data_IF_154080259328
#
_entry.id   IF_154080259328
#
_cell.length_a   1.000
_cell.length_b   1.000
_cell.length_c   1.000
_cell.angle_alpha   90.00
_cell.angle_beta   90.00
_cell.angle_gamma   90.00
#
_symmetry.space_group_name_H-M   'P 1'
#
loop_
_entity.id
_entity.type
_entity.pdbx_description
1 polymer ?
#
# COMPACT_ATOMS: atom_id res chain seq x y z
N UNK A 1 -2.28 8.17 -3.95
CA UNK A 1 -3.86 7.89 -5.09
C UNK A 1 -2.67 7.05 -5.89
N UNK A 2 -3.32 6.32 -6.11
CA UNK A 2 -2.11 5.14 -7.77
C UNK A 2 -3.68 5.33 -8.98
N UNK A 3 -4.26 6.40 -9.05
CA UNK A 3 -4.89 6.95 -10.22
C UNK A 3 -3.88 7.83 -11.25
N UNK A 4 -3.14 7.74 -10.84
CA UNK A 4 -1.77 8.67 -11.22
C UNK A 4 -0.62 7.23 -12.23
N UNK A 5 -0.52 6.54 -12.07
CA UNK A 5 0.55 5.76 -12.50
C UNK A 5 -0.23 5.37 -13.83
N UNK A 6 -0.07 6.72 -14.87
CA UNK A 6 -0.39 6.47 -16.20
C UNK A 6 1.32 6.68 -16.77
N UNK A 7 1.08 5.42 -17.55
CA UNK A 7 1.94 5.30 -19.26
C UNK A 7 1.40 6.00 -20.39
N UNK A 8 2.19 7.51 -21.12
CA UNK A 8 1.55 7.38 -22.29
C UNK A 8 0.07 7.54 -22.01
N UNK A 9 -0.03 9.15 -20.78
CA UNK A 9 -1.47 8.85 -20.64
C UNK A 9 -2.93 7.99 -20.37
N UNK A 10 -2.36 7.00 -20.39
CA UNK A 10 -3.43 5.53 -20.22
C UNK A 10 -2.64 4.91 -18.97
N UNK A 11 -4.07 4.33 -18.38
CA UNK A 11 -4.01 3.51 -16.86
C UNK A 11 -2.86 2.21 -17.30
N UNK A 12 -2.12 2.26 -16.48
CA UNK A 12 -1.04 1.36 -16.84
C UNK A 12 -1.41 -0.24 -16.65
N UNK A 13 -1.26 -1.29 -17.24
CA UNK A 13 -1.79 -2.93 -16.99
C UNK A 13 -0.99 -3.74 -17.36
N UNK A 14 -0.04 -4.08 -16.18
CA UNK A 14 0.91 -5.18 -16.46
C UNK A 14 0.75 -6.73 -17.26
N UNK A 15 1.57 -7.45 -17.13
CA UNK A 15 1.34 -8.57 -18.23
C UNK A 15 0.77 -9.62 -17.23
N UNK A 16 0.09 -10.58 -18.23
CA UNK A 16 -0.50 -11.66 -17.33
C UNK A 16 0.23 -12.44 -16.24
N UNK A 17 1.54 -12.45 -16.38
CA UNK A 17 2.26 -13.16 -15.58
C UNK A 17 2.39 -12.82 -14.13
N UNK A 18 2.86 -10.74 -13.62
CA UNK A 18 2.41 -9.97 -12.93
C UNK A 18 0.93 -9.77 -12.61
N UNK A 19 -0.10 -9.43 -12.98
CA UNK A 19 -1.20 -9.98 -12.48
C UNK A 19 -1.67 -11.28 -12.08
N UNK A 20 -1.31 -12.51 -12.12
CA UNK A 20 -1.33 -13.70 -11.35
C UNK A 20 -0.32 -13.68 -10.44
N UNK A 21 0.44 -12.95 -10.30
CA UNK A 21 1.45 -12.74 -9.18
C UNK A 21 0.90 -12.23 -8.45
N UNK A 22 0.60 -11.01 -8.82
CA UNK A 22 -0.37 -10.03 -7.46
C UNK A 22 -1.41 -10.41 -7.17
N UNK A 23 -2.65 -11.62 -7.86
CA UNK A 23 -3.55 -12.22 -7.02
C UNK A 23 -2.98 -13.14 -5.81
N UNK A 24 -2.19 -14.30 -6.13
CA UNK A 24 -1.16 -15.10 -5.48
C UNK A 24 -0.67 -14.41 -4.30
N UNK A 25 -0.25 -12.95 -4.30
CA UNK A 25 0.12 -12.47 -3.37
C UNK A 25 -0.75 -11.63 -2.10
N UNK A 26 -2.20 -11.59 -2.99
CA UNK A 26 -3.44 -11.75 -1.88
C UNK A 26 -4.00 -12.64 -1.61
N UNK A 27 -4.01 -13.79 -2.46
CA UNK A 27 -4.07 -15.24 -1.77
C UNK A 27 -3.53 -15.02 -0.07
N UNK A 28 -2.30 -14.85 -0.85
CA UNK A 28 -1.07 -15.64 0.75
C UNK A 28 -1.40 -14.69 1.47
N UNK A 29 -1.37 -13.62 1.62
CA UNK A 29 -1.40 -12.22 2.61
C UNK A 29 -2.68 -11.61 2.81
N UNK A 30 -3.78 -12.30 2.61
CA UNK A 30 -5.08 -11.72 2.95
C UNK A 30 -6.10 -12.95 3.14
N UNK A 31 -5.66 -13.95 3.14
CA UNK A 31 -6.65 -15.32 3.36
C UNK A 31 -7.82 -15.38 2.57
N UNK A 32 -7.16 -14.89 1.55
CA UNK A 32 -8.46 -15.09 0.53
C UNK A 32 -8.89 -16.05 -0.81
N UNK A 33 -9.40 -16.40 -1.61
CA UNK A 33 -9.33 -17.76 -2.30
C UNK A 33 -9.01 -17.07 -3.57
N UNK A 34 -8.43 -17.80 -4.57
CA UNK A 34 -7.74 -17.36 -5.58
C UNK A 34 -8.28 -16.63 -6.93
N UNK A 35 -9.35 -17.35 -6.70
CA UNK A 35 -10.55 -16.50 -7.62
C UNK A 35 -11.09 -15.56 -7.26
N UNK A 36 -11.01 -15.22 -5.77
CA UNK A 36 -11.41 -14.04 -5.35
C UNK A 36 -10.26 -12.50 -5.39
N UNK A 37 -9.01 -13.28 -5.64
CA UNK A 37 -7.86 -12.23 -5.69
C UNK A 37 -8.28 -12.23 -7.02
N UNK A 38 -8.41 -12.65 -8.18
CA UNK A 38 -8.38 -12.58 -9.53
C UNK A 38 -9.28 -11.10 -9.63
N UNK A 39 -10.93 -11.63 -9.08
CA UNK A 39 -11.82 -10.22 -9.19
C UNK A 39 -11.10 -9.33 -8.45
N UNK A 40 -10.31 -9.42 -7.39
CA UNK A 40 -9.72 -8.03 -6.82
C UNK A 40 -8.82 -7.05 -7.99
N UNK A 41 -8.10 -8.08 -8.18
CA UNK A 41 -7.23 -7.77 -9.39
C UNK A 41 -7.49 -7.01 -10.65
N UNK A 42 -8.79 -7.85 -10.97
CA UNK A 42 -9.62 -6.73 -11.67
C UNK A 42 -9.66 -5.62 -11.22
N UNK A 43 -10.59 -5.43 -10.11
CA UNK A 43 -10.89 -4.25 -9.80
C UNK A 43 -10.47 -3.03 -9.30
N UNK A 44 -8.68 -4.00 -9.00
CA UNK A 44 -7.86 -2.33 -8.48
C UNK A 44 -7.15 -1.79 -10.00
N UNK A 45 -7.40 -2.49 -11.25
CA UNK A 45 -7.24 -2.18 -12.76
C UNK A 45 -8.41 -1.61 -13.35
N UNK A 46 -9.66 -1.32 -12.97
CA UNK A 46 -11.24 -1.01 -13.28
C UNK A 46 -11.64 -1.81 -13.75
N UNK A 47 -11.38 -3.03 -14.36
CA UNK A 47 -12.08 -4.12 -15.12
C UNK A 47 -13.24 -4.56 -14.17
N UNK A 48 -14.09 -4.83 -14.48
CA UNK A 48 -15.63 -5.25 -14.05
C UNK A 48 -15.14 -6.83 -14.03
N UNK A 49 -14.63 -7.51 -14.79
CA UNK A 49 -14.41 -9.15 -14.68
C UNK A 49 -12.59 -8.84 -14.65
N UNK A 50 -12.39 -10.11 -14.61
CA UNK A 50 -10.92 -10.89 -14.40
C UNK A 50 -10.67 -11.24 -16.06
N UNK A 51 -12.57 -11.93 -17.04
CA UNK A 51 -11.73 -12.13 -18.07
C UNK A 51 -11.32 -10.69 -19.06
N UNK A 52 -12.19 -9.86 -18.26
CA UNK A 52 -12.12 -8.17 -19.47
C UNK A 52 -10.65 -7.62 -19.53
N UNK A 53 -9.90 -8.07 -18.36
CA UNK A 53 -8.97 -7.63 -18.00
C UNK A 53 -7.57 -8.32 -18.35
N UNK A 54 -7.80 -9.64 -18.84
CA UNK A 54 -6.99 -10.29 -19.86
C UNK A 54 -7.02 -10.51 -21.02
N UNK A 55 -8.53 -10.19 -21.92
CA UNK A 55 -8.46 -9.54 -22.60
C UNK A 55 -7.78 -8.08 -23.39
N UNK A 56 -7.82 -7.44 -22.56
CA UNK A 56 -7.06 -5.81 -22.36
C UNK A 56 -5.32 -6.11 -22.35
N UNK A 57 -5.35 -7.15 -21.91
CA UNK A 57 -3.32 -7.67 -21.50
C UNK A 57 -2.52 -7.51 -22.93
N UNK A 58 -3.55 -8.09 -24.36
CA UNK A 58 -3.16 -8.73 -25.18
C UNK A 58 -3.40 -7.50 -26.59
N UNK A 59 -4.02 -6.15 -26.15
CA UNK A 59 -4.36 -5.14 -26.77
C UNK A 59 -3.01 -4.76 -26.92
N UNK A 60 -2.92 -3.84 -28.05
CA UNK A 60 -1.62 -2.79 -28.87
C UNK A 60 -0.95 -1.81 -27.90
N UNK A 61 -2.07 -1.00 -27.26
CA UNK A 61 -1.66 -0.30 -26.25
C UNK A 61 -1.44 -0.81 -24.90
N UNK A 62 -1.53 -2.06 -24.15
CA UNK A 62 -1.14 -2.70 -23.57
C UNK A 62 0.68 -3.26 -23.48
N UNK A 63 0.24 -3.75 -24.81
CA UNK A 63 1.82 -4.47 -25.51
C UNK A 63 2.61 -2.85 -24.96
N UNK A 64 2.25 -1.93 -25.78
CA UNK A 64 3.32 -0.82 -25.54
C UNK A 64 3.27 -0.07 -24.25
N UNK A 65 2.68 -0.06 -23.52
CA UNK A 65 3.08 0.11 -22.30
C UNK A 65 4.07 -0.45 -21.54
N UNK A 66 3.72 -1.87 -21.69
CA UNK A 66 4.71 -3.18 -20.97
C UNK A 66 6.29 -2.90 -21.46
N UNK A 67 6.14 -2.87 -22.75
CA UNK A 67 7.47 -2.28 -23.70
C UNK A 67 7.91 -1.33 -23.03
N UNK A 68 7.30 0.00 -22.31
CA UNK A 68 7.88 0.81 -21.96
C UNK A 68 8.48 0.71 -20.87
N UNK A 69 7.69 -0.14 -19.91
CA UNK A 69 7.84 -0.30 -18.25
C UNK A 69 9.07 -1.36 -18.01
N UNK A 70 9.37 -1.88 -19.29
CA UNK A 70 10.44 -2.68 -19.34
C UNK A 70 11.96 -2.12 -19.64
N UNK A 71 11.66 -0.36 -20.36
CA UNK A 71 12.79 0.20 -20.77
C UNK A 71 13.09 0.69 -19.26
N UNK A 72 11.90 1.39 -18.95
CA UNK A 72 12.04 2.14 -17.42
C UNK A 72 12.93 1.68 -16.13
N UNK A 73 12.56 0.15 -16.23
CA UNK A 73 13.10 -1.14 -15.10
C UNK A 73 14.67 -1.09 -15.63
N UNK A 74 14.99 -0.91 -16.67
CA UNK A 74 16.87 -1.01 -17.23
C UNK A 74 17.59 0.20 -17.26
N UNK A 75 16.84 1.09 -17.10
CA UNK A 75 16.67 2.91 -16.55
C UNK A 75 17.24 2.69 -15.50
N UNK A 76 15.74 2.19 -14.36
CA UNK A 76 16.42 2.27 -13.14
C UNK A 76 17.46 1.36 -12.72
N UNK A 77 17.68 0.22 -12.92
CA UNK A 77 18.69 -0.80 -12.81
C UNK A 77 20.12 0.20 -13.08
N UNK A 78 20.75 0.93 -14.05
CA UNK A 78 21.12 1.60 -14.53
C UNK A 78 21.80 2.52 -13.79
N UNK A 79 21.11 3.24 -13.20
CA UNK A 79 20.98 4.20 -12.39
C UNK A 79 21.56 3.69 -11.18
N UNK A 80 20.66 3.03 -10.32
CA UNK A 80 21.17 2.10 -9.23
C UNK A 80 22.89 1.60 -9.25
N UNK A 81 23.37 1.03 -10.22
CA UNK A 81 24.65 0.58 -10.42
C UNK A 81 25.23 2.10 -10.82
N UNK A 82 25.35 3.45 -10.54
CA UNK A 82 25.98 4.43 -10.71
C UNK A 82 25.46 5.15 -9.69
N UNK A 83 24.81 4.39 -8.70
CA UNK A 83 24.81 5.00 -7.36
C UNK A 83 25.80 5.63 -6.46
N UNK A 84 26.25 6.61 -5.61
CA UNK A 84 27.90 6.62 -4.64
C UNK A 84 27.12 5.86 -3.84
N UNK A 85 28.64 5.51 -3.34
CA UNK A 85 28.50 4.54 -2.51
C UNK A 85 28.27 4.85 -0.92
N UNK A 86 28.21 6.30 -0.86
CA UNK A 86 27.80 6.96 0.59
C UNK A 86 26.65 6.74 0.29
N UNK A 87 25.87 7.09 -0.47
CA UNK A 87 24.32 6.84 -0.73
C UNK A 87 23.74 5.57 -0.32
N UNK A 88 24.04 4.82 -0.91
CA UNK A 88 23.88 3.11 -1.09
C UNK A 88 24.74 2.73 0.53
N UNK A 89 25.14 3.36 1.42
CA UNK A 89 25.45 3.23 2.79
C UNK A 89 24.34 3.60 3.55
N UNK A 90 23.83 4.88 3.27
CA UNK A 90 22.46 5.59 4.30
C UNK A 90 21.96 4.77 3.82
N UNK A 91 21.32 4.55 2.59
CA UNK A 91 20.15 3.81 2.43
C UNK A 91 20.14 2.19 3.41
N UNK A 92 21.61 1.59 3.16
CA UNK A 92 21.47 0.26 3.39
C UNK A 92 21.17 0.42 5.56
N UNK A 93 21.69 1.82 5.67
CA UNK A 93 21.57 1.50 7.68
C UNK A 93 20.10 1.99 7.61
N UNK A 94 19.05 1.96 6.86
CA UNK A 94 17.62 1.98 7.07
C UNK A 94 17.06 0.68 7.83
N UNK A 95 18.15 -0.79 7.24
CA UNK A 95 18.24 -2.20 7.31
C UNK A 95 16.51 -2.70 6.68
N UNK A 96 16.12 -2.18 5.32
CA UNK A 96 15.04 -1.72 5.23
C UNK A 96 14.39 -3.84 5.08
N UNK A 97 12.62 -3.62 5.66
CA UNK A 97 12.32 -5.69 5.21
C UNK A 97 12.49 -5.49 3.91
N UNK A 98 12.52 -7.10 3.94
CA UNK A 98 12.61 -7.83 2.46
C UNK A 98 11.06 -7.34 1.34
N UNK A 99 11.35 -7.24 0.35
CA UNK A 99 9.97 -6.53 -0.31
C UNK A 99 9.47 -5.25 0.09
N UNK A 100 10.58 -4.75 0.84
CA UNK A 100 10.20 -2.97 0.76
C UNK A 100 10.83 -1.91 -1.01
N UNK A 101 10.67 -0.90 -1.53
CA UNK A 101 11.32 -0.17 -2.28
C UNK A 101 13.34 0.07 -1.95
N UNK A 102 13.14 0.37 -0.94
CA UNK A 102 14.89 0.49 -0.69
C UNK A 102 15.64 -0.73 -0.24
N UNK A 103 15.09 -1.62 0.54
CA UNK A 103 15.66 -3.16 0.47
C UNK A 103 15.92 -3.75 -0.89
N UNK A 104 15.18 -3.72 -2.00
CA UNK A 104 15.46 -4.01 -3.35
C UNK A 104 16.48 -3.14 -4.03
N UNK A 105 16.39 -1.54 -3.64
CA UNK A 105 17.79 -0.86 -4.63
C UNK A 105 18.73 -1.77 -3.76
N UNK A 106 19.41 -1.30 -2.23
CA UNK A 106 20.07 -2.09 -1.20
C UNK A 106 21.05 -3.15 -2.38
N UNK A 107 19.84 -4.23 -2.50
CA UNK A 107 20.48 -5.39 -2.54
C UNK A 107 20.55 -5.85 -4.11
N UNK A 108 20.71 -4.67 -4.86
CA UNK A 108 20.59 -5.30 -6.35
C UNK A 108 19.68 -5.82 -6.89
N UNK A 109 18.37 -5.53 -7.22
CA UNK A 109 16.93 -6.59 -7.00
C UNK A 109 15.97 -5.45 -7.74
N UNK A 110 16.16 -4.53 -8.04
CA UNK A 110 15.51 -3.32 -8.78
C UNK A 110 15.08 -4.73 -10.15
N UNK A 111 15.51 -5.13 -10.55
CA UNK A 111 15.10 -6.04 -11.65
C UNK A 111 13.88 -7.21 -10.99
N UNK A 112 13.53 -7.44 -9.68
CA UNK A 112 12.90 -8.57 -9.25
C UNK A 112 11.51 -7.71 -8.91
N UNK A 113 11.69 -6.24 -9.21
CA UNK A 113 10.24 -5.87 -8.89
C UNK A 113 9.23 -5.64 -9.99
N UNK A 114 8.20 -5.65 -9.45
CA UNK A 114 6.80 -5.72 -10.16
C UNK A 114 6.75 -4.33 -10.88
N UNK A 115 5.81 -4.36 -11.97
CA UNK A 115 5.64 -2.94 -12.82
C UNK A 115 5.18 -2.18 -12.29
N UNK A 116 4.71 -1.86 -11.36
CA UNK A 116 3.69 -1.25 -10.37
C UNK A 116 4.64 -0.18 -9.96
N UNK A 117 5.48 -0.83 -9.06
CA UNK A 117 6.90 -0.21 -8.53
C UNK A 117 8.01 0.16 -9.23
N UNK A 118 8.31 0.00 -10.35
CA UNK A 118 8.91 0.80 -11.34
C UNK A 118 8.36 2.01 -12.21
N UNK A 119 7.06 2.06 -12.51
CA UNK A 119 6.69 3.02 -12.69
C UNK A 119 6.75 3.91 -12.13
N UNK A 120 6.50 3.58 -10.84
CA UNK A 120 5.81 4.47 -9.40
C UNK A 120 7.75 5.53 -8.87
N UNK A 121 8.21 4.61 -8.83
CA UNK A 121 10.26 5.00 -8.86
C UNK A 121 10.55 5.99 -9.76
N UNK A 122 10.35 5.31 -11.37
CA UNK A 122 10.79 5.95 -12.29
C UNK A 122 9.77 7.20 -12.40
N UNK A 123 8.99 7.53 -12.27
CA UNK A 123 8.04 8.77 -12.63
C UNK A 123 8.09 9.59 -11.47
N UNK A 124 8.07 9.18 -10.08
CA UNK A 124 9.10 9.93 -8.88
C UNK A 124 10.42 10.40 -9.37
N UNK A 125 11.01 9.76 -9.96
CA UNK A 125 12.89 10.12 -10.04
C UNK A 125 12.26 11.26 -11.31
N UNK A 126 11.84 11.41 -12.59
CA UNK A 126 12.09 11.82 -13.30
C UNK A 126 10.75 13.13 -12.82
N UNK A 127 10.09 13.14 -11.82
CA UNK A 127 8.91 14.67 -11.83
C UNK A 127 9.58 15.75 -11.56
N UNK A 128 9.88 16.29 -12.59
CA UNK A 128 10.84 17.86 -12.54
C UNK A 128 9.72 18.77 -12.06
N UNK A 129 8.41 18.62 -12.33
CA UNK A 129 7.25 19.74 -11.57
C UNK A 129 6.96 19.44 -10.23
N UNK A 130 6.86 17.93 -9.44
CA UNK A 130 7.15 18.22 -7.85
C UNK A 130 8.13 18.04 -7.15
N UNK A 131 9.08 18.21 -7.84
CA UNK A 131 10.63 18.52 -7.36
C UNK A 131 10.82 19.75 -7.36
N UNK A 132 10.54 20.38 -8.24
CA UNK A 132 10.79 22.01 -8.74
C UNK A 132 12.53 22.09 -9.18
N UNK A 133 13.00 21.18 -9.49
CA UNK A 133 14.51 21.19 -9.64
C UNK A 133 14.44 20.05 -10.66
N UNK A 134 15.34 19.96 -12.04
CA UNK A 134 15.78 19.03 -12.80
C UNK A 134 16.30 17.95 -12.29
N UNK A 135 15.40 16.84 -12.84
CA UNK A 135 15.34 15.28 -13.17
C UNK A 135 16.61 14.70 -13.17
N UNK A 136 17.21 13.70 -13.18
CA UNK A 136 16.47 12.95 -11.87
C UNK A 136 17.30 13.27 -10.48
N UNK A 137 16.48 13.35 -9.71
CA UNK A 137 16.49 13.83 -8.00
C UNK A 137 17.43 12.61 -7.35
N UNK A 138 17.35 12.56 -6.27
CA UNK A 138 18.24 11.61 -5.55
C UNK A 138 17.09 10.33 -4.94
N UNK A 139 18.12 9.31 -4.87
CA UNK A 139 16.96 8.02 -4.59
C UNK A 139 16.66 8.21 -3.30
N UNK A 140 17.35 9.14 -2.54
CA UNK A 140 16.70 8.85 -1.04
C UNK A 140 15.43 9.33 -0.79
N UNK A 141 15.56 10.37 -1.70
CA UNK A 141 14.30 11.33 -1.85
C UNK A 141 13.00 11.07 -2.60
N UNK A 142 13.23 10.04 -3.62
CA UNK A 142 12.66 9.58 -4.21
C UNK A 142 11.91 7.44 -3.24
N UNK A 143 13.12 7.10 -2.44
CA UNK A 143 12.59 6.42 -1.55
C UNK A 143 11.90 6.97 -0.54
N UNK A 144 11.88 8.09 -0.10
CA UNK A 144 11.27 8.37 0.43
C UNK A 144 9.94 8.93 0.07
N UNK A 145 9.24 9.34 -0.80
CA UNK A 145 8.24 9.22 -1.40
C UNK A 145 7.16 8.15 -1.61
N UNK A 146 8.38 7.46 -2.58
CA UNK A 146 7.78 6.24 -2.82
C UNK A 146 7.79 4.88 -1.77
N UNK A 147 8.91 4.70 -0.81
CA UNK A 147 8.57 3.96 -0.11
C UNK A 147 7.15 3.23 0.65
N UNK A 148 7.10 2.35 0.06
CA UNK A 148 5.32 1.94 0.84
C UNK A 148 5.37 1.22 2.22
N UNK A 149 6.45 1.69 3.22
CA UNK A 149 5.98 0.82 4.49
C UNK A 149 6.31 1.75 6.29
N UNK A 150 5.13 1.94 6.48
CA UNK A 150 4.96 2.28 7.50
C UNK A 150 6.66 2.25 8.82
N UNK A 151 7.28 1.25 8.81
CA UNK A 151 8.33 0.92 9.52
C UNK A 151 9.51 1.33 9.13
N UNK A 152 9.97 1.98 7.61
CA UNK A 152 10.54 2.35 6.87
C UNK A 152 10.33 4.15 7.32
N UNK A 153 9.21 3.76 6.94
CA UNK A 153 8.96 5.79 7.39
C UNK A 153 9.53 5.94 8.84
N UNK A 154 8.87 5.38 9.98
CA UNK A 154 9.60 5.45 11.21
C UNK A 154 10.80 5.44 11.47
N UNK A 155 11.48 4.51 10.65
CA UNK A 155 12.73 4.48 10.60
C UNK A 155 13.71 6.00 10.55
N UNK A 156 13.20 6.36 9.42
CA UNK A 156 13.68 7.59 8.62
C UNK A 156 13.61 8.79 9.83
N UNK A 157 12.26 8.73 10.25
CA UNK A 157 12.00 9.80 11.10
C UNK A 157 12.52 9.58 12.50
N UNK A 158 13.11 8.53 12.90
CA UNK A 158 13.58 8.37 13.99
C UNK A 158 15.17 8.96 13.69
N UNK A 159 16.01 8.65 12.47
CA UNK A 159 16.97 9.16 12.34
C UNK A 159 17.36 10.49 12.13
N UNK A 160 16.16 10.98 11.91
CA UNK A 160 16.47 12.71 11.40
C UNK A 160 16.51 13.16 13.13
N UNK A 161 16.39 12.61 14.24
CA UNK A 161 16.62 13.00 15.67
C UNK A 161 15.53 13.50 16.01
N UNK A 162 14.60 13.91 15.37
CA UNK A 162 12.99 14.49 15.94
C UNK A 162 11.66 13.65 16.72
N UNK A 163 11.97 14.06 17.36
CA UNK A 163 10.25 13.81 18.25
C UNK A 163 9.48 14.48 17.61
N UNK A 164 8.80 13.91 16.13
CA UNK A 164 7.98 14.34 15.15
C UNK A 164 6.56 13.73 14.58
N UNK A 165 5.67 14.33 14.79
CA UNK A 165 4.34 13.86 14.41
C UNK A 165 4.20 13.92 12.67
N UNK A 166 4.34 13.22 11.99
CA UNK A 166 3.98 13.35 10.73
C UNK A 166 2.65 12.72 10.50
N UNK A 167 2.57 13.45 8.96
CA UNK A 167 0.84 13.22 8.44
C UNK A 167 0.84 12.29 7.14
N UNK A 168 1.49 10.71 7.19
CA UNK A 168 1.91 10.26 5.95
C UNK A 168 0.28 9.81 5.08
N UNK A 169 0.18 9.70 3.92
CA UNK A 169 -0.41 8.56 3.10
C UNK A 169 0.17 8.00 2.50
N UNK A 170 0.00 6.54 3.21
CA UNK A 170 1.02 5.29 2.34
C UNK A 170 0.25 4.90 1.92
N UNK A 171 0.40 4.42 0.46
CA UNK A 171 0.12 3.41 -0.42
C UNK A 171 0.49 2.23 -0.63
N UNK A 172 -0.56 1.43 -0.75
CA UNK A 172 -0.01 -0.25 -0.60
C UNK A 172 -0.86 -1.11 -1.86
N UNK A 173 -0.41 -0.58 -2.96
CA UNK A 173 -0.69 -1.09 -4.66
C UNK A 173 -0.91 -2.58 -4.51
N UNK A 174 -0.04 -3.40 -3.65
CA UNK A 174 -0.45 -5.10 -4.40
C UNK A 174 -1.68 -5.50 -3.36
N UNK A 175 -1.57 -4.72 -2.61
CA UNK A 175 -2.99 -4.48 -1.81
C UNK A 175 -4.02 -4.28 -2.51
N UNK A 176 -3.97 -2.68 -3.12
CA UNK A 176 -5.11 -2.38 -3.27
C UNK A 176 -5.26 -0.91 -2.02
N UNK A 177 -4.73 -0.66 -1.36
CA UNK A 177 -5.08 -0.08 0.04
C UNK A 177 -4.33 1.48 -0.17
N UNK A 178 -4.56 2.30 0.90
CA UNK A 178 -3.96 3.97 1.38
C UNK A 178 -4.77 3.44 2.32
N UNK A 179 -3.32 4.25 3.50
CA UNK A 179 -3.52 4.19 4.61
C UNK A 179 -3.11 6.15 5.00
N UNK A 180 -3.96 7.11 5.51
CA UNK A 180 -4.05 8.26 5.99
C UNK A 180 -4.33 8.40 7.81
N UNK A 181 -3.50 9.00 7.68
CA UNK A 181 -3.23 8.59 9.72
C UNK A 181 -2.03 9.75 10.19
N UNK A 182 -2.01 9.59 11.42
CA UNK A 182 -0.65 10.59 11.71
C UNK A 182 0.45 9.22 12.64
N UNK A 183 1.29 9.54 12.09
CA UNK A 183 2.11 8.80 12.82
C UNK A 183 3.95 9.50 13.72
N UNK A 184 3.63 9.19 15.13
CA UNK A 184 4.09 9.75 15.86
C UNK A 184 5.75 8.79 16.47
N UNK A 185 6.66 9.33 16.63
CA UNK A 185 7.64 8.25 16.82
C UNK A 185 8.64 9.38 18.24
N UNK A 186 9.21 8.71 19.00
CA UNK A 186 9.45 9.34 20.01
C UNK A 186 10.71 7.72 20.48
N UNK A 187 11.68 7.80 20.07
CA UNK A 187 12.96 7.28 20.02
C UNK A 187 12.76 5.84 19.84
N UNK A 188 12.48 4.62 20.16
CA UNK A 188 11.55 3.14 19.88
C UNK A 188 10.18 3.24 19.90
N UNK A 189 9.37 4.39 20.47
CA UNK A 189 8.21 4.17 20.46
C UNK A 189 7.55 4.65 19.49
N UNK A 190 6.72 3.59 18.72
CA UNK A 190 5.80 4.10 17.23
C UNK A 190 4.10 4.15 17.64
N UNK A 191 4.08 5.06 17.00
CA UNK A 191 2.41 5.60 17.63
C UNK A 191 1.87 5.62 16.12
N UNK A 192 1.12 4.86 15.20
CA UNK A 192 0.31 5.39 14.44
C UNK A 192 -1.09 5.30 14.41
N UNK A 193 -1.83 6.33 14.11
CA UNK A 193 -3.49 6.48 13.97
C UNK A 193 -4.17 6.70 12.94
N UNK A 194 -4.36 5.78 12.61
CA UNK A 194 -5.31 5.34 10.77
C UNK A 194 -6.47 5.88 11.29
N UNK A 195 -6.32 7.16 10.42
CA UNK A 195 -7.66 7.60 10.42
C UNK A 195 -8.88 7.25 9.06
N UNK A 196 -7.86 6.80 8.33
CA UNK A 196 -9.12 6.12 7.08
C UNK A 196 -8.02 4.93 6.86
N UNK A 197 -8.72 4.35 6.24
CA UNK A 197 -8.38 2.82 5.42
C UNK A 197 -8.97 2.29 4.16
N UNK A 198 -8.53 3.16 2.81
CA UNK A 198 -9.03 3.19 1.92
C UNK A 198 -8.90 2.25 0.94
N UNK A 199 -9.70 1.44 0.64
CA UNK A 199 -9.52 0.10 -0.57
C UNK A 199 -9.72 0.89 -2.08
N UNK A 200 -9.20 0.24 -2.57
CA UNK A 200 -9.40 0.75 -4.51
C UNK A 200 -9.97 -0.22 -5.23
N UNK A 201 -10.08 -1.12 -4.59
CA UNK A 201 -11.06 -2.64 -5.29
C UNK A 201 -12.49 -2.10 -5.19
N UNK A 202 -12.47 -1.25 -6.90
CA UNK A 202 -13.91 -1.42 -7.37
C UNK A 202 -14.21 -1.56 -9.21
N UNK A 203 -14.86 -1.98 -9.15
CA UNK A 203 -14.99 -1.67 -11.06
C UNK A 203 -14.85 -0.64 -11.87
N UNK A 204 -15.66 0.89 -11.01
CA UNK A 204 -15.53 1.83 -11.23
C UNK A 204 -15.98 3.10 -10.23
N UNK A 205 -15.18 4.20 -9.94
CA UNK A 205 -15.56 4.55 -8.84
C UNK A 205 -16.80 5.14 -8.53
N UNK A 206 -17.68 4.75 -9.30
CA UNK A 206 -19.26 5.16 -9.28
C UNK A 206 -20.19 3.78 -8.18
N UNK A 207 -19.30 2.78 -8.13
CA UNK A 207 -19.66 1.23 -7.69
C UNK A 207 -18.42 1.14 -6.61
N UNK A 208 -18.24 1.88 -5.41
CA UNK A 208 -16.82 1.62 -4.78
C UNK A 208 -18.00 0.73 -3.76
N UNK A 209 -19.01 0.85 -3.27
CA UNK A 209 -19.92 0.18 -2.22
C UNK A 209 -20.33 -1.00 -2.67
N UNK A 210 -20.20 -1.26 -3.60
CA UNK A 210 -19.94 -2.77 -4.03
C UNK A 210 -19.09 -3.62 -3.10
N UNK A 211 -17.76 -3.66 -3.07
CA UNK A 211 -16.80 -4.14 -2.69
C UNK A 211 -17.35 -4.89 -1.02
N UNK A 212 -17.95 -3.49 -0.02
CA UNK A 212 -18.57 -3.94 1.19
C UNK A 212 -19.36 -5.58 1.18
N UNK A 213 -20.44 -5.62 -0.43
CA UNK A 213 -21.08 -6.90 -0.58
C UNK A 213 -20.49 -8.01 -0.64
N UNK A 214 -18.57 -7.71 -0.84
CA UNK A 214 -18.12 -9.15 -1.40
C UNK A 214 -17.57 -9.93 -0.71
N UNK A 215 -17.69 -11.38 -0.62
CA UNK A 215 -17.51 -12.72 0.48
C UNK A 215 -16.19 -12.11 1.25
N UNK A 216 -15.03 -11.67 0.40
CA UNK A 216 -13.44 -11.61 0.68
C UNK A 216 -13.23 -10.29 1.19
N UNK A 217 -14.18 -9.47 1.23
CA UNK A 217 -13.85 -8.02 2.16
C UNK A 217 -13.39 -8.17 3.00
N UNK A 218 -14.18 -8.81 3.99
CA UNK A 218 -13.67 -8.91 6.08
C UNK A 218 -12.07 -9.35 5.79
N UNK A 219 -12.42 -10.35 4.95
CA UNK A 219 -10.89 -11.54 5.67
C UNK A 219 -9.87 -10.80 4.86
N UNK A 220 -9.64 -9.46 3.16
CA UNK A 220 -8.96 -9.00 3.28
C UNK A 220 -8.45 -7.74 3.60
N UNK A 221 -9.20 -7.25 4.37
CA UNK A 221 -9.17 -6.09 5.01
C UNK A 221 -8.30 -5.88 6.73
N UNK A 222 -8.73 -7.23 7.21
CA UNK A 222 -7.86 -8.42 8.39
C UNK A 222 -6.82 -8.79 8.05
N UNK A 223 -6.62 -9.32 6.69
CA UNK A 223 -5.36 -9.93 6.70
C UNK A 223 -4.25 -9.11 6.69
N UNK A 224 -4.64 -7.94 5.47
CA UNK A 224 -3.76 -6.28 5.73
C UNK A 224 -3.42 -5.69 6.61
N UNK A 225 -4.51 -5.75 7.78
CA UNK A 225 -4.13 -5.74 9.00
C UNK A 225 -3.01 -6.12 9.71
N UNK A 226 -3.42 -7.67 9.62
CA UNK A 226 -2.37 -8.51 10.14
C UNK A 226 -0.79 -8.59 9.86
N UNK A 227 -0.71 -8.34 8.45
CA UNK A 227 0.54 -7.90 7.67
C UNK A 227 1.25 -6.63 8.29
N UNK A 228 0.18 -5.62 8.52
CA UNK A 228 1.42 -4.40 8.81
C UNK A 228 1.33 -4.76 10.20
N UNK A 229 0.64 -5.90 11.25
CA UNK A 229 1.19 -5.56 12.81
C UNK A 229 2.00 -6.33 12.73
N UNK A 230 2.46 -7.36 12.07
CA UNK A 230 3.14 -8.29 11.96
C UNK A 230 4.32 -7.69 11.56
N UNK A 231 4.79 -6.73 10.71
CA UNK A 231 5.62 -5.99 10.16
C UNK A 231 6.55 -5.25 11.22
N UNK A 232 5.50 -4.43 12.01
CA UNK A 232 5.22 -3.78 13.38
C UNK A 232 6.31 -4.89 14.30
N UNK A 233 5.75 -5.46 14.34
CA UNK A 233 6.41 -6.29 15.89
C UNK A 233 7.68 -6.97 15.64
N UNK A 234 7.91 -7.11 14.18
CA UNK A 234 9.30 -7.36 13.93
C UNK A 234 10.36 -6.04 13.20
N UNK A 235 10.05 -5.31 13.79
CA UNK A 235 11.22 -4.18 13.55
C UNK A 235 11.61 -4.01 14.23
N UNK A 236 11.45 -3.77 15.57
CA UNK A 236 12.17 -3.55 16.75
C UNK A 236 11.70 -2.31 17.60
N UNK A 237 10.58 -1.70 17.01
CA UNK A 237 9.56 -0.87 17.66
C UNK A 237 8.74 -1.26 18.32
N UNK A 238 8.73 -0.44 19.72
CA UNK A 238 7.21 -0.94 20.43
C UNK A 238 6.26 0.51 20.38
N UNK A 239 5.16 -0.01 20.76
CA UNK A 239 4.19 1.18 20.46
C UNK A 239 2.73 0.78 20.34
N UNK A 240 1.52 1.53 19.32
CA UNK A 240 0.32 1.47 18.95
C UNK A 240 0.20 1.40 17.43
N UNK A 241 -0.62 0.72 17.23
CA UNK A 241 -1.56 1.15 16.03
C UNK A 241 -3.20 1.29 16.10
N UNK A 242 -3.88 2.12 15.85
CA UNK A 242 -5.38 2.33 15.51
C UNK A 242 -5.81 2.74 14.35
N UNK A 243 -7.29 1.87 14.34
CA UNK A 243 -7.80 2.21 12.65
C UNK A 243 -9.20 2.75 13.35
N UNK A 244 -9.17 3.81 12.48
CA UNK A 244 -10.78 4.43 12.74
C UNK A 244 -11.72 4.16 12.17
N UNK A 245 -11.45 4.38 10.20
CA UNK A 245 -12.30 4.19 9.59
C UNK A 245 -11.97 3.10 8.23
N UNK A 246 -12.49 2.59 7.60
CA UNK A 246 -12.20 1.82 6.34
C UNK A 246 -13.54 2.26 5.58
N UNK A 247 -13.10 2.73 3.98
CA UNK A 247 -13.71 3.02 2.69
C UNK A 247 -14.72 4.29 3.23
N UNK A 248 -14.51 5.11 4.88
CA UNK A 248 -15.10 6.02 4.77
C UNK A 248 -16.71 5.42 6.09
N UNK A 249 -15.83 4.33 6.61
CA UNK A 249 -16.84 3.68 7.47
C UNK A 249 -16.31 3.59 8.97
N UNK A 250 -17.20 3.90 10.11
CA UNK A 250 -16.37 4.04 11.61
C UNK A 250 -16.47 2.35 11.89
N UNK A 251 -15.30 2.48 12.66
CA UNK A 251 -15.57 1.08 12.63
C UNK A 251 -15.90 0.84 13.77
N UNK A 252 -16.48 1.99 14.49
CA UNK A 252 -17.33 2.22 16.00
C UNK A 252 -18.76 2.31 15.83
N UNK A 253 -19.02 3.74 15.10
CA UNK A 253 -20.00 4.07 15.12
C UNK A 253 -20.77 3.76 13.49
N UNK A 254 -20.62 2.61 12.93
CA UNK A 254 -20.68 2.02 11.46
C UNK A 254 -20.81 3.43 10.12
N UNK A 255 -21.90 2.90 9.43
CA UNK A 255 -21.62 4.29 8.52
C UNK A 255 -21.94 5.53 8.85
N UNK A 256 -21.17 6.54 8.93
CA UNK A 256 -21.26 8.05 8.71
C UNK A 256 -22.13 8.12 7.72
N UNK A 257 -23.45 8.93 8.14
CA UNK A 257 -24.42 9.09 7.06
C UNK A 257 -23.78 10.30 5.88
N UNK A 258 -23.17 10.29 5.00
CA UNK A 258 -22.62 11.59 3.94
C UNK A 258 -23.95 11.96 3.56
N UNK A 259 -23.83 13.39 3.23
CA UNK A 259 -24.40 14.14 2.55
C UNK A 259 -24.67 13.58 0.98
N UNK A 260 -23.44 12.86 0.52
CA UNK A 260 -23.27 12.92 -0.97
C UNK A 260 -23.63 11.71 -1.55
N UNK A 261 -23.26 10.66 -0.46
CA UNK A 261 -23.77 9.18 -1.02
C UNK A 261 -25.15 8.90 -0.58
N UNK A 262 -26.19 8.39 -1.63
CA UNK A 262 -27.85 7.87 -0.73
C UNK A 262 -27.27 6.13 -0.86
N UNK A 263 -26.13 5.59 -0.76
CA UNK A 263 -26.06 4.33 -1.29
C UNK A 263 -25.97 3.68 0.58
N UNK A 264 -27.16 2.88 0.59
CA UNK A 264 -27.13 1.65 1.81
C UNK A 264 -25.38 1.08 2.01
N UNK A 265 -24.63 1.48 2.78
CA UNK A 265 -23.24 0.47 3.07
C UNK A 265 -24.29 -1.22 3.90
N UNK A 266 -23.83 -2.25 3.33
CA UNK A 266 -24.43 -3.29 4.31
C UNK A 266 -23.31 -3.26 5.36
N UNK A 267 -24.14 -3.12 6.60
CA UNK A 267 -23.81 -2.70 8.02
C UNK A 267 -22.84 -4.10 8.52
N UNK A 268 -23.54 -5.54 7.86
CA UNK A 268 -23.34 -6.79 7.77
C UNK A 268 -21.88 -7.29 7.83
N UNK A 269 -20.98 -7.15 6.46
CA UNK A 269 -19.87 -7.19 6.27
C UNK A 269 -18.59 -6.28 7.13
N UNK A 270 -18.55 -5.08 7.27
CA UNK A 270 -18.27 -4.19 8.30
C UNK A 270 -18.58 -4.67 9.87
N UNK A 271 -19.33 -5.36 10.18
CA UNK A 271 -19.30 -6.05 11.49
C UNK A 271 -18.53 -7.25 11.44
N UNK A 272 -18.12 -7.99 10.37
CA UNK A 272 -17.41 -8.77 10.12
C UNK A 272 -16.21 -8.66 10.57
N UNK A 273 -15.91 -7.43 9.88
CA UNK A 273 -14.17 -7.18 9.95
C UNK A 273 -14.05 -6.73 11.42
N UNK A 274 -15.44 -6.03 12.15
CA UNK A 274 -14.63 -5.11 13.63
C UNK A 274 -14.46 -6.83 14.39
N UNK A 275 -15.60 -7.63 14.10
CA UNK A 275 -15.29 -9.08 14.79
C UNK A 275 -13.87 -9.94 14.63
N UNK A 276 -13.68 -9.55 13.69
CA UNK A 276 -12.09 -10.27 13.23
C UNK A 276 -11.02 -9.53 13.59
N UNK A 277 -11.08 -8.01 13.75
CA UNK A 277 -9.91 -7.06 14.16
C UNK A 277 -10.43 -7.33 16.02
N UNK A 278 -11.20 -7.81 16.84
CA UNK A 278 -11.18 -7.50 18.30
C UNK A 278 -10.84 -9.09 18.44
N UNK A 279 -11.09 -10.32 17.47
CA UNK A 279 -10.56 -11.54 17.64
C UNK A 279 -9.17 -11.79 17.79
N UNK A 280 -8.29 -10.71 16.94
CA UNK A 280 -7.08 -10.70 16.56
C UNK A 280 -6.20 -9.92 18.29
N UNK A 281 -6.99 -9.43 18.69
CA UNK A 281 -6.51 -8.90 19.88
C UNK A 281 -6.87 -7.51 20.05
N UNK A 282 -7.41 -6.75 18.85
CA UNK A 282 -7.77 -5.28 18.88
C UNK A 282 -8.67 -4.91 20.04
N UNK A 283 -8.21 -3.52 20.64
CA UNK A 283 -9.50 -3.41 21.40
C UNK A 283 -10.02 -1.70 21.37
N UNK A 284 -11.45 -2.19 21.55
CA UNK A 284 -12.68 -0.97 20.99
C UNK A 284 -12.31 0.17 21.97
N UNK A 285 -11.80 1.34 21.35
CA UNK A 285 -12.23 2.65 22.31
C UNK A 285 -13.81 3.43 21.22
N UNK A 286 -14.65 3.20 22.20
CA UNK A 286 -15.36 4.35 21.68
C UNK A 286 -15.94 5.60 22.01
N UNK A 287 -14.86 6.05 23.22
CA UNK A 287 -14.21 7.53 22.93
C UNK A 287 -14.03 8.43 21.71
N UNK A 288 -12.63 7.03 21.52
CA UNK A 288 -12.05 7.56 19.91
C UNK A 288 -12.61 7.19 18.92
N UNK A 289 -13.44 6.66 18.67
CA UNK A 289 -14.28 6.06 18.08
C UNK A 289 -12.77 5.39 17.12
N UNK A 290 -12.53 4.09 17.91
CA UNK A 290 -11.25 3.47 16.80
C UNK A 290 -11.15 1.83 17.20
N UNK A 291 -10.39 1.56 16.69
CA UNK A 291 -9.70 -0.04 16.98
C UNK A 291 -7.89 -0.07 17.58
N UNK A 292 -7.80 0.00 18.39
CA UNK A 292 -6.25 -0.11 18.51
C UNK A 292 -5.60 -1.53 19.08
N UNK A 293 -4.52 -1.68 18.37
CA UNK A 293 -3.62 -2.49 18.70
C UNK A 293 -2.13 -2.12 19.12
N UNK A 294 -1.57 -3.13 19.97
CA UNK A 294 -0.14 -2.86 21.21
C UNK A 294 0.88 -3.95 20.73
N UNK A 295 2.26 -3.47 19.97
CA UNK A 295 3.37 -4.58 19.70
C UNK A 295 4.41 -3.91 20.39
N UNK A 296 4.87 -4.64 20.54
CA UNK A 296 6.67 -4.58 20.48
C UNK A 296 6.50 -5.45 22.66
N UNK A 297 5.39 -5.87 23.07
CA UNK A 297 5.79 -6.43 24.50
C UNK A 297 5.70 -8.11 23.96
N UNK A 298 6.29 -8.62 22.95
CA UNK A 298 5.91 -9.80 22.80
C UNK A 298 4.30 -10.37 21.74
N UNK A 299 3.76 -9.30 21.60
CA UNK A 299 2.83 -9.90 20.80
C UNK A 299 2.85 -10.36 19.24
N UNK A 300 2.12 -11.46 19.21
CA UNK A 300 2.27 -12.29 18.11
C UNK A 300 0.69 -11.89 17.81
N UNK A 301 0.74 -11.23 16.45
CA UNK A 301 -0.50 -11.26 15.42
C UNK A 301 -0.75 -12.37 14.37
#
# INVERSE_FOLDING_TARGET
MLSRINVNNHRYVPSLDQLRKQARFLRDHCNVQLNHAYEMVAYFYRFSSWGDLLNHTTSDIAIEDQQIVAHMREELQTYRNRLAASDLQRLSQLAALKGTLTEAVVNDRIMTLNALDIVQIYNCLYNEEYWGEPAPVSWYEVLDETDRCLVLLAKRTALAGRTNTVNPHISFPWFGFRMYGYLHIDGNTLNYNCRELDSYLWPSEKKYTTVFSRPWFAAYVSGFIRIQLHSLCSSGFSGKMSFERINNVDLVSGPVRQSFFNDEIPSSSINTVVENLLSMGGVRDTRKQNITFRFGNGEMY
#
